data_IF_631547892086
#
_entry.id   IF_631547892086
#
_cell.length_a   1.000
_cell.length_b   1.000
_cell.length_c   1.000
_cell.angle_alpha   90.00
_cell.angle_beta   90.00
_cell.angle_gamma   90.00
#
_symmetry.space_group_name_H-M   'P 1'
#
loop_
_entity.id
_entity.type
_entity.pdbx_description
1 polymer ?
#
# COMPACT_ATOMS: atom_id res chain seq x y z
N UNK A 1 -25.88 26.80 -35.43
CA UNK A 1 -25.80 27.30 -36.74
C UNK A 1 -27.30 28.23 -37.07
N UNK A 2 -27.15 28.66 -38.12
CA UNK A 2 -27.95 30.16 -38.16
C UNK A 2 -29.61 29.20 -38.91
N UNK A 3 -29.52 28.27 -39.53
CA UNK A 3 -30.59 27.11 -40.37
C UNK A 3 -30.86 26.23 -39.25
N UNK A 4 -32.16 25.66 -39.65
CA UNK A 4 -32.46 24.31 -39.04
C UNK A 4 -31.56 22.76 -39.95
N UNK A 5 -31.11 22.10 -39.21
CA UNK A 5 -30.56 20.68 -39.77
C UNK A 5 -31.24 19.54 -39.08
N UNK A 6 -31.32 19.07 -40.39
CA UNK A 6 -31.03 17.52 -40.32
C UNK A 6 -30.22 16.44 -40.31
N UNK A 7 -29.62 15.72 -38.54
CA UNK A 7 -28.76 15.21 -38.67
C UNK A 7 -29.03 14.04 -38.95
N UNK A 8 -27.99 13.27 -39.90
CA UNK A 8 -28.13 11.77 -39.56
C UNK A 8 -26.71 11.41 -39.08
N UNK A 9 -27.34 10.36 -37.47
CA UNK A 9 -26.15 10.04 -36.57
C UNK A 9 -26.53 8.53 -36.71
N UNK A 10 -24.91 7.71 -37.04
CA UNK A 10 -24.84 6.67 -37.20
C UNK A 10 -23.50 5.91 -35.73
N UNK A 11 -24.09 4.64 -35.02
CA UNK A 11 -23.10 4.16 -34.76
C UNK A 11 -22.92 3.24 -35.25
N UNK A 12 -21.37 3.18 -35.37
CA UNK A 12 -20.99 1.45 -36.22
C UNK A 12 -20.47 0.30 -35.09
N UNK A 13 -20.56 -0.88 -35.44
CA UNK A 13 -19.97 -2.22 -35.24
C UNK A 13 -19.42 -2.73 -36.09
N UNK A 14 -18.61 -2.19 -36.56
CA UNK A 14 -17.86 -2.54 -37.82
C UNK A 14 -17.40 -4.30 -37.32
N UNK A 15 -16.91 -4.36 -35.71
CA UNK A 15 -16.01 -5.34 -35.75
C UNK A 15 -17.19 -6.51 -34.86
N UNK A 16 -18.16 -6.34 -34.90
CA UNK A 16 -19.22 -6.62 -34.15
C UNK A 16 -18.86 -7.30 -32.58
N UNK A 17 -18.73 -6.56 -32.24
CA UNK A 17 -18.30 -6.37 -30.93
C UNK A 17 -19.16 -6.04 -29.53
N UNK A 18 -20.15 -5.81 -30.09
CA UNK A 18 -21.54 -5.35 -29.25
C UNK A 18 -22.48 -5.76 -30.24
N UNK A 19 -24.15 -5.84 -29.56
CA UNK A 19 -25.23 -5.71 -30.25
C UNK A 19 -26.37 -4.78 -29.57
N UNK A 20 -27.00 -4.17 -30.75
CA UNK A 20 -27.99 -3.07 -30.93
C UNK A 20 -28.99 -3.73 -29.52
N UNK A 21 -29.53 -3.40 -28.82
CA UNK A 21 -30.62 -3.62 -28.05
C UNK A 21 -32.20 -2.50 -28.10
N UNK A 22 -32.93 -3.09 -27.96
CA UNK A 22 -34.29 -2.28 -28.06
C UNK A 22 -34.82 -2.21 -26.81
N UNK A 23 -35.73 -0.83 -26.59
CA UNK A 23 -36.27 -0.32 -25.19
C UNK A 23 -37.41 -1.28 -24.65
N UNK A 24 -37.90 -2.63 -25.87
CA UNK A 24 -39.37 -3.40 -25.29
C UNK A 24 -38.44 -4.55 -24.84
N UNK A 25 -39.23 -5.37 -23.59
CA UNK A 25 -38.98 -6.22 -23.14
C UNK A 25 -38.62 -7.56 -23.31
N UNK A 26 -38.72 -7.32 -24.76
CA UNK A 26 -39.01 -8.38 -25.46
C UNK A 26 -37.73 -9.07 -26.08
N UNK A 27 -37.00 -10.58 -25.41
CA UNK A 27 -36.52 -10.80 -26.09
C UNK A 27 -36.51 -11.71 -27.55
N UNK A 28 -36.36 -10.64 -28.64
CA UNK A 28 -36.59 -11.35 -29.83
C UNK A 28 -35.12 -11.44 -30.06
N UNK A 29 -34.47 -12.98 -29.93
CA UNK A 29 -33.03 -13.02 -30.33
C UNK A 29 -33.36 -12.85 -32.00
N UNK A 30 -33.13 -12.14 -32.75
CA UNK A 30 -33.30 -11.64 -33.98
C UNK A 30 -31.72 -11.66 -34.11
N UNK A 31 -31.54 -13.02 -35.31
CA UNK A 31 -29.95 -13.64 -35.56
C UNK A 31 -29.30 -12.55 -36.71
N UNK A 32 -29.53 -11.27 -36.56
CA UNK A 32 -29.59 -10.26 -38.23
C UNK A 32 -28.17 -9.53 -36.97
N UNK A 33 -26.97 -10.07 -38.13
CA UNK A 33 -25.94 -9.15 -37.39
C UNK A 33 -26.13 -7.74 -37.93
N UNK A 34 -25.92 -6.72 -37.27
CA UNK A 34 -26.23 -5.16 -37.71
C UNK A 34 -25.25 -4.47 -37.60
N UNK A 35 -24.51 -4.31 -38.45
CA UNK A 35 -23.11 -3.72 -38.40
C UNK A 35 -23.30 -2.05 -38.55
N UNK A 36 -24.47 -1.53 -38.09
CA UNK A 36 -24.69 -0.07 -37.83
C UNK A 36 -26.42 0.09 -37.29
N UNK A 37 -26.32 1.24 -36.58
CA UNK A 37 -27.83 1.64 -36.26
C UNK A 37 -27.78 3.12 -36.63
N UNK A 38 -28.29 3.79 -37.30
CA UNK A 38 -28.74 5.23 -37.41
C UNK A 38 -30.02 5.72 -37.27
N UNK A 39 -30.02 7.05 -36.30
CA UNK A 39 -30.91 8.11 -36.32
C UNK A 39 -31.26 9.24 -37.12
N UNK A 40 -32.41 9.39 -37.69
CA UNK A 40 -31.95 11.59 -37.65
C UNK A 40 -33.08 11.71 -37.09
N UNK A 41 -32.22 13.31 -36.94
CA UNK A 41 -32.75 14.21 -36.01
C UNK A 41 -32.59 15.28 -36.98
N UNK A 42 -33.84 16.14 -36.79
CA UNK A 42 -34.22 17.96 -36.82
C UNK A 42 -33.84 18.12 -35.35
N UNK A 43 -32.26 19.24 -35.77
CA UNK A 43 -31.88 19.99 -35.12
C UNK A 43 -32.30 21.53 -35.14
N UNK A 44 -33.19 22.39 -34.58
CA UNK A 44 -33.42 23.76 -34.87
C UNK A 44 -32.38 24.32 -34.81
N UNK A 45 -31.90 25.94 -35.02
CA UNK A 45 -31.37 26.66 -35.27
C UNK A 45 -30.95 27.26 -33.97
N UNK A 46 -29.57 27.17 -33.42
CA UNK A 46 -28.72 27.71 -32.32
C UNK A 46 -29.17 26.72 -31.35
N UNK A 47 -29.71 25.38 -31.62
CA UNK A 47 -29.88 24.42 -30.66
C UNK A 47 -28.94 22.96 -30.59
N UNK A 48 -29.49 22.37 -29.73
CA UNK A 48 -28.74 20.75 -29.65
C UNK A 48 -29.84 19.76 -28.99
N UNK A 49 -29.50 18.53 -29.63
CA UNK A 49 -30.29 17.76 -29.79
C UNK A 49 -29.23 16.28 -29.39
N UNK A 50 -30.26 15.33 -28.21
CA UNK A 50 -29.06 14.53 -27.65
C UNK A 50 -30.24 13.08 -28.23
N UNK A 51 -29.28 12.12 -28.52
CA UNK A 51 -29.38 10.55 -29.35
C UNK A 51 -28.35 10.13 -28.34
N UNK A 52 -29.42 8.90 -28.21
CA UNK A 52 -28.80 7.26 -27.45
C UNK A 52 -29.34 6.06 -28.07
N UNK A 53 -27.96 5.44 -28.06
CA UNK A 53 -28.02 3.87 -28.31
C UNK A 53 -27.88 2.76 -27.40
N UNK A 54 -28.72 2.26 -27.63
CA UNK A 54 -28.50 1.13 -26.83
C UNK A 54 -27.43 -0.54 -27.54
N UNK A 55 -26.64 -0.42 -26.22
CA UNK A 55 -25.83 -1.16 -27.07
C UNK A 55 -25.36 -2.52 -25.81
N UNK A 56 -25.28 -3.92 -26.37
CA UNK A 56 -24.68 -4.86 -24.90
C UNK A 56 -23.74 -5.35 -25.41
N UNK A 57 -22.85 -5.33 -24.70
CA UNK A 57 -21.30 -5.47 -25.69
C UNK A 57 -21.04 -7.18 -25.62
N UNK A 58 -20.32 -7.50 -26.39
CA UNK A 58 -20.55 -9.16 -26.23
C UNK A 58 -19.16 -9.99 -26.32
N UNK A 59 -18.12 -8.99 -26.24
CA UNK A 59 -16.38 -9.28 -25.78
C UNK A 59 -16.38 -8.47 -24.34
N UNK A 60 -15.44 -9.24 -23.34
CA UNK A 60 -14.76 -9.21 -22.66
C UNK A 60 -13.06 -7.92 -23.48
N UNK A 61 -13.17 -6.83 -22.74
CA UNK A 61 -11.70 -5.55 -22.95
C UNK A 61 -12.16 -4.51 -23.53
N UNK A 62 -11.27 -4.04 -24.11
CA UNK A 62 -11.72 -2.78 -24.87
C UNK A 62 -12.36 -3.05 -26.36
N UNK A 63 -13.76 -2.23 -25.92
CA UNK A 63 -14.36 -2.37 -27.48
C UNK A 63 -14.32 -0.92 -28.06
N UNK A 64 -14.49 -0.84 -29.30
CA UNK A 64 -14.68 0.38 -30.12
C UNK A 64 -15.68 0.99 -30.26
N UNK A 65 -16.21 1.98 -29.67
CA UNK A 65 -17.27 2.80 -29.69
C UNK A 65 -16.94 4.12 -30.79
N UNK A 66 -17.46 4.00 -32.18
CA UNK A 66 -17.27 4.49 -33.10
C UNK A 66 -18.52 5.37 -33.96
N UNK A 67 -18.80 6.54 -33.28
CA UNK A 67 -20.07 7.32 -33.87
C UNK A 67 -19.68 8.50 -34.72
N UNK A 68 -20.51 8.43 -36.43
CA UNK A 68 -20.82 9.55 -37.12
C UNK A 68 -22.21 10.65 -37.06
N UNK A 69 -21.60 11.50 -37.42
CA UNK A 69 -22.76 12.73 -37.48
C UNK A 69 -22.52 13.10 -38.82
N UNK A 70 -23.69 13.50 -39.70
CA UNK A 70 -23.41 13.89 -40.96
C UNK A 70 -24.70 14.70 -41.31
N UNK A 71 -24.61 16.04 -41.49
CA UNK A 71 -25.64 17.28 -41.81
C UNK A 71 -25.36 17.21 -43.90
N UNK A 72 -26.04 18.03 -44.39
CA UNK A 72 -26.15 18.35 -45.85
C UNK A 72 -24.67 19.05 -45.97
N UNK A 73 -24.58 20.00 -44.69
CA UNK A 73 -23.52 21.10 -44.70
C UNK A 73 -21.99 20.75 -44.18
N UNK A 74 -22.19 19.67 -43.19
CA UNK A 74 -20.98 19.10 -42.44
C UNK A 74 -20.95 18.01 -42.02
N UNK A 75 -19.86 17.33 -41.00
CA UNK A 75 -19.96 15.88 -40.88
C UNK A 75 -18.44 15.66 -40.09
N UNK A 76 -19.13 15.01 -38.87
CA UNK A 76 -18.15 14.89 -37.48
C UNK A 76 -17.84 13.49 -37.43
N UNK A 77 -16.86 13.20 -36.61
CA UNK A 77 -16.77 11.08 -36.25
C UNK A 77 -15.71 11.15 -34.77
N UNK A 78 -16.69 10.45 -33.86
CA UNK A 78 -15.53 10.35 -32.56
C UNK A 78 -15.86 9.36 -32.25
N UNK A 79 -14.41 8.70 -32.06
CA UNK A 79 -14.21 7.03 -31.61
C UNK A 79 -13.38 6.98 -30.17
N UNK A 80 -14.33 5.92 -29.36
CA UNK A 80 -13.94 6.10 -28.39
C UNK A 80 -13.73 4.55 -27.80
N UNK A 81 -12.52 4.29 -26.97
CA UNK A 81 -12.67 2.55 -26.40
C UNK A 81 -13.17 2.44 -24.94
N UNK A 82 -14.26 1.50 -25.26
CA UNK A 82 -14.78 1.08 -23.79
C UNK A 82 -14.68 -0.02 -23.30
N UNK A 83 -14.19 -0.16 -22.01
CA UNK A 83 -13.54 -1.09 -21.15
C UNK A 83 -14.51 -1.88 -20.57
N UNK A 84 -14.73 -2.94 -21.02
CA UNK A 84 -16.16 -4.01 -20.49
C UNK A 84 -15.30 -4.93 -19.74
N UNK A 85 -15.79 -5.03 -18.70
CA UNK A 85 -15.13 -5.73 -17.79
C UNK A 85 -16.04 -7.05 -17.64
N UNK A 86 -14.98 -8.23 -17.11
CA UNK A 86 -16.20 -9.89 -16.81
C UNK A 86 -16.83 -9.42 -15.56
N UNK A 87 -17.79 -9.93 -15.57
CA UNK A 87 -19.12 -10.44 -13.90
C UNK A 87 -18.49 -11.28 -13.35
N UNK A 88 -18.99 -11.00 -11.87
CA UNK A 88 -18.30 -12.10 -10.63
C UNK A 88 -16.90 -11.33 -10.15
N UNK A 89 -16.69 -12.41 -9.23
CA UNK A 89 -15.51 -11.77 -8.37
C UNK A 89 -14.34 -12.49 -8.82
N UNK A 90 -13.55 -11.59 -8.67
CA UNK A 90 -11.97 -11.50 -9.12
C UNK A 90 -11.00 -12.41 -8.59
N UNK A 91 -10.64 -13.51 -9.00
CA UNK A 91 -9.47 -14.62 -8.43
C UNK A 91 -8.13 -14.63 -8.59
N UNK A 92 -7.40 -13.98 -7.91
CA UNK A 92 -6.32 -14.34 -8.04
C UNK A 92 -5.07 -15.32 -7.35
N UNK A 93 -4.21 -16.11 -8.77
CA UNK A 93 -3.85 -17.55 -8.64
C UNK A 93 -2.37 -16.98 -8.36
N UNK A 94 -1.49 -17.12 -7.22
CA UNK A 94 0.03 -16.85 -7.61
C UNK A 94 0.60 -18.32 -7.29
N UNK A 95 1.76 -18.71 -8.17
CA UNK A 95 2.84 -19.17 -7.96
C UNK A 95 4.16 -18.92 -8.21
N UNK A 96 4.90 -18.93 -7.42
CA UNK A 96 6.44 -18.40 -7.39
C UNK A 96 7.79 -19.57 -7.07
N UNK A 97 8.59 -19.41 -7.98
CA UNK A 97 9.59 -20.43 -7.88
C UNK A 97 11.02 -19.19 -7.52
N UNK A 98 11.96 -20.04 -6.48
CA UNK A 98 13.32 -19.08 -6.46
C UNK A 98 14.04 -19.92 -7.82
N UNK A 99 14.75 -19.31 -7.92
CA UNK A 99 16.29 -19.45 -9.12
C UNK A 99 17.48 -18.92 -8.39
N UNK A 100 18.24 -20.10 -8.41
CA UNK A 100 19.39 -20.05 -7.92
C UNK A 100 20.32 -20.78 -8.99
N UNK A 101 21.27 -19.68 -9.72
CA UNK A 101 22.07 -20.35 -10.90
C UNK A 101 23.31 -20.44 -10.26
N UNK A 102 23.47 -20.19 -8.70
CA UNK A 102 25.38 -20.51 -8.53
C UNK A 102 25.59 -21.58 -8.35
N UNK A 103 24.50 -22.17 -8.07
CA UNK A 103 25.09 -24.35 -7.88
C UNK A 103 24.77 -25.11 -9.33
N UNK A 104 24.25 -24.26 -10.37
CA UNK A 104 23.72 -25.12 -11.71
C UNK A 104 23.81 -23.69 -12.72
N UNK A 105 23.94 -24.47 -13.74
CA UNK A 105 23.98 -23.63 -14.85
C UNK A 105 22.50 -22.94 -15.28
N UNK A 106 21.58 -23.85 -15.78
CA UNK A 106 20.35 -23.85 -15.90
C UNK A 106 19.26 -24.30 -15.04
N UNK A 107 18.01 -23.57 -14.74
CA UNK A 107 17.14 -24.15 -14.03
C UNK A 107 15.53 -24.55 -15.02
N UNK A 108 15.03 -25.62 -15.18
CA UNK A 108 13.89 -25.53 -15.27
C UNK A 108 13.03 -25.78 -14.47
N UNK A 109 11.46 -25.27 -14.72
CA UNK A 109 10.37 -25.52 -13.52
C UNK A 109 8.76 -24.79 -14.60
N UNK A 110 8.13 -26.06 -13.86
CA UNK A 110 6.87 -25.96 -14.62
C UNK A 110 6.00 -25.99 -13.57
N UNK A 111 5.13 -24.74 -14.13
CA UNK A 111 3.78 -24.55 -13.23
C UNK A 111 2.46 -24.86 -14.19
N UNK A 112 1.94 -25.73 -13.20
CA UNK A 112 0.47 -26.08 -13.66
C UNK A 112 -0.46 -24.87 -12.97
N UNK A 113 -1.18 -24.19 -13.70
CA UNK A 113 -2.27 -23.14 -13.33
C UNK A 113 -3.67 -24.03 -13.64
N UNK A 114 -4.45 -23.85 -12.53
CA UNK A 114 -6.16 -24.74 -12.38
C UNK A 114 -7.03 -23.68 -12.98
N UNK A 115 -7.40 -23.58 -13.70
CA UNK A 115 -8.66 -22.26 -13.78
C UNK A 115 -9.80 -23.08 -13.40
N UNK A 116 -10.22 -22.36 -12.13
CA UNK A 116 -11.74 -22.67 -11.75
C UNK A 116 -12.66 -23.16 -13.06
N UNK A 117 -13.48 -23.87 -12.67
CA UNK A 117 -14.50 -24.67 -13.72
C UNK A 117 -15.79 -23.24 -13.76
N UNK A 118 -16.06 -23.04 -12.67
CA UNK A 118 -17.23 -21.39 -13.09
C UNK A 118 -16.70 -20.38 -13.44
N UNK A 119 -15.20 -19.80 -13.63
CA UNK A 119 -14.91 -18.81 -14.74
C UNK A 119 -15.65 -18.32 -15.92
N UNK A 120 -15.87 -17.44 -15.89
CA UNK A 120 -16.53 -16.43 -16.55
C UNK A 120 -15.84 -16.47 -18.69
N UNK A 121 -16.17 -16.70 -19.15
CA UNK A 121 -15.67 -16.95 -20.48
C UNK A 121 -14.46 -15.83 -20.66
N UNK A 122 -13.72 -16.13 -21.28
CA UNK A 122 -12.87 -14.79 -21.92
C UNK A 122 -12.01 -14.44 -20.40
N UNK A 123 -12.59 -14.18 -19.19
CA UNK A 123 -12.44 -13.48 -17.90
C UNK A 123 -10.74 -13.95 -17.78
N UNK A 124 -10.04 -15.15 -18.20
CA UNK A 124 -8.72 -15.92 -17.82
C UNK A 124 -7.85 -14.93 -18.26
N UNK A 125 -6.77 -14.17 -17.20
CA UNK A 125 -5.65 -13.65 -17.68
C UNK A 125 -4.49 -14.18 -16.92
N UNK A 126 -3.31 -14.72 -17.68
CA UNK A 126 -1.84 -15.17 -17.14
C UNK A 126 -1.04 -14.20 -17.40
N UNK A 127 -0.31 -14.21 -16.37
CA UNK A 127 0.96 -13.08 -16.55
C UNK A 127 2.03 -13.76 -15.66
N UNK A 128 3.03 -13.30 -15.98
CA UNK A 128 4.57 -14.20 -16.08
C UNK A 128 5.41 -13.26 -16.11
N UNK A 129 6.26 -13.00 -14.46
CA UNK A 129 7.44 -11.98 -14.34
C UNK A 129 8.65 -12.61 -13.38
N UNK A 130 9.80 -12.36 -14.26
CA UNK A 130 11.11 -12.36 -13.63
C UNK A 130 11.78 -11.73 -13.16
N UNK A 131 12.11 -11.90 -12.48
CA UNK A 131 13.08 -10.92 -11.09
C UNK A 131 14.37 -11.72 -10.82
N UNK A 132 15.18 -10.75 -11.08
CA UNK A 132 16.75 -10.81 -10.74
C UNK A 132 17.31 -10.43 -9.54
N UNK A 133 16.44 -9.81 -8.63
CA UNK A 133 16.74 -9.58 -7.07
C UNK A 133 15.72 -10.52 -6.15
N UNK A 134 15.85 -10.65 -5.24
CA UNK A 134 15.39 -11.06 -4.14
C UNK A 134 13.96 -10.14 -3.44
N UNK A 135 14.29 -8.93 -3.71
CA UNK A 135 13.57 -7.99 -3.44
C UNK A 135 12.79 -7.31 -4.29
N UNK A 136 13.30 -7.64 -5.60
CA UNK A 136 13.01 -7.14 -7.07
C UNK A 136 11.09 -6.87 -7.23
N UNK A 137 10.51 -7.75 -6.82
CA UNK A 137 9.05 -8.26 -6.64
C UNK A 137 8.37 -6.61 -6.03
N UNK A 138 8.94 -6.01 -4.46
CA UNK A 138 8.87 -5.20 -3.98
C UNK A 138 9.70 -3.78 -4.50
N UNK A 139 10.18 -3.84 -5.12
CA UNK A 139 10.83 -2.74 -6.38
C UNK A 139 10.12 -2.25 -7.34
N UNK A 140 9.35 -2.90 -7.94
CA UNK A 140 8.78 -2.17 -9.35
C UNK A 140 7.42 -1.05 -8.86
N UNK A 141 7.34 -0.77 -7.57
CA UNK A 141 6.42 -0.06 -6.84
C UNK A 141 6.81 0.59 -5.47
N UNK A 142 8.71 0.51 -5.33
CA UNK A 142 8.93 1.27 -4.36
C UNK A 142 8.76 2.21 -4.31
N UNK A 143 8.38 3.43 -5.21
CA UNK A 143 8.12 4.53 -5.28
C UNK A 143 6.64 5.28 -4.47
N UNK A 144 5.63 4.02 -4.78
CA UNK A 144 4.47 3.86 -4.38
C UNK A 144 4.54 3.80 -2.60
N UNK A 145 5.72 3.41 -2.16
CA UNK A 145 5.16 3.21 -0.56
C UNK A 145 6.25 4.35 -0.43
N UNK A 146 6.55 5.48 -1.15
CA UNK A 146 7.16 6.68 -0.44
C UNK A 146 6.15 8.05 -0.85
N UNK A 147 5.41 7.52 0.57
CA UNK A 147 4.21 8.64 0.66
C UNK A 147 4.16 9.56 1.71
N UNK A 148 3.88 10.89 1.18
CA UNK A 148 3.46 12.18 2.36
C UNK A 148 2.54 11.19 3.71
N UNK A 149 3.48 11.87 5.27
CA UNK A 149 2.72 10.99 5.91
C UNK A 149 1.65 12.00 6.72
N UNK A 150 0.57 11.46 6.85
CA UNK A 150 -0.92 12.58 6.61
C UNK A 150 -1.46 11.34 8.12
N UNK A 151 -2.46 12.09 8.74
CA UNK A 151 -3.64 11.74 9.71
C UNK A 151 -3.16 11.53 11.51
N UNK A 152 -3.78 10.66 12.53
CA UNK A 152 -3.17 11.13 13.50
C UNK A 152 -1.81 10.24 13.89
N UNK A 153 -0.91 10.49 14.55
CA UNK A 153 0.53 9.84 14.92
C UNK A 153 0.40 8.60 14.51
N UNK A 154 -0.56 7.73 14.37
CA UNK A 154 -0.39 6.12 14.30
C UNK A 154 -0.15 6.05 12.65
N UNK A 155 -1.18 6.90 12.44
CA UNK A 155 -1.43 6.93 10.66
C UNK A 155 -0.19 7.62 9.97
N UNK A 156 0.49 8.78 11.32
CA UNK A 156 1.49 9.38 10.48
C UNK A 156 2.92 7.99 10.55
N UNK A 157 2.97 7.67 11.56
CA UNK A 157 4.04 6.50 11.29
C UNK A 157 3.94 5.27 10.77
N UNK A 158 2.93 4.93 10.06
CA UNK A 158 2.97 4.18 8.86
C UNK A 158 3.31 4.45 7.55
N UNK A 159 2.93 5.90 7.47
CA UNK A 159 3.14 6.55 6.40
C UNK A 159 4.86 7.11 6.48
N UNK A 160 5.59 7.23 7.69
CA UNK A 160 7.00 7.70 7.67
C UNK A 160 7.55 6.76 7.68
N UNK A 161 7.77 5.24 8.52
CA UNK A 161 8.76 4.20 8.23
C UNK A 161 9.00 3.88 6.72
N UNK A 162 7.65 3.56 6.10
CA UNK A 162 8.60 3.15 4.84
C UNK A 162 9.41 4.71 3.69
N UNK A 163 9.39 5.45 3.92
CA UNK A 163 10.33 6.74 3.65
C UNK A 163 11.63 6.47 4.13
N UNK A 164 11.85 5.64 5.19
CA UNK A 164 13.25 5.47 5.90
C UNK A 164 13.55 4.00 5.06
N UNK A 165 12.99 2.89 5.79
CA UNK A 165 13.34 1.66 4.88
C UNK A 165 13.30 1.54 3.27
N UNK A 166 12.19 2.37 2.47
CA UNK A 166 12.92 2.18 1.16
C UNK A 166 14.14 3.02 0.46
N UNK A 167 14.57 4.06 1.33
CA UNK A 167 15.99 5.24 1.13
C UNK A 167 16.96 4.23 1.55
N UNK A 168 16.90 3.88 2.44
CA UNK A 168 18.18 2.82 3.08
C UNK A 168 17.95 1.40 1.97
N UNK A 169 17.64 0.75 1.38
CA UNK A 169 17.12 -0.09 0.82
C UNK A 169 17.97 0.42 -0.56
N UNK A 170 17.61 1.51 -1.03
CA UNK A 170 17.67 1.67 -2.27
C UNK A 170 19.41 2.50 -2.60
N UNK A 171 19.76 3.25 -1.38
CA UNK A 171 20.61 2.66 -0.66
C UNK A 171 21.81 2.44 -1.26
N UNK A 172 21.30 1.32 -0.49
CA UNK A 172 21.88 -0.36 -0.51
C UNK A 172 22.35 -1.00 -1.76
N UNK A 173 21.05 -0.80 -2.62
CA UNK A 173 21.42 -1.88 -4.14
C UNK A 173 21.61 -0.60 -4.79
N UNK A 174 22.45 0.36 -4.64
CA UNK A 174 22.75 1.51 -6.07
C UNK A 174 21.58 2.22 -7.05
N UNK A 175 20.30 1.97 -6.60
CA UNK A 175 19.47 2.08 -7.20
C UNK A 175 18.71 3.47 -7.05
N UNK A 176 19.34 4.60 -6.18
CA UNK A 176 18.99 5.23 -5.36
C UNK A 176 19.10 6.77 -6.56
N UNK A 177 18.05 7.78 -6.71
CA UNK A 177 18.03 8.86 -7.53
C UNK A 177 17.66 10.02 -6.63
N UNK A 178 18.59 11.15 -7.17
CA UNK A 178 18.16 12.61 -6.48
C UNK A 178 16.59 13.00 -6.44
N UNK A 179 16.51 12.66 -7.08
CA UNK A 179 14.78 12.70 -7.03
C UNK A 179 13.91 12.46 -5.87
N UNK A 180 13.98 10.84 -6.11
CA UNK A 180 13.69 10.00 -5.01
C UNK A 180 14.27 10.37 -3.56
N UNK A 181 14.97 10.86 -3.70
CA UNK A 181 15.85 10.61 -2.04
C UNK A 181 15.37 12.37 -1.56
N UNK A 182 15.65 13.11 -2.16
CA UNK A 182 14.87 14.81 -2.35
C UNK A 182 13.18 14.08 -1.55
N UNK A 183 12.34 13.69 -2.36
CA UNK A 183 11.24 13.24 -2.02
C UNK A 183 11.13 12.75 -0.88
N UNK A 184 11.75 11.09 -0.24
CA UNK A 184 11.34 10.91 0.98
C UNK A 184 12.12 11.77 2.18
N UNK A 185 13.46 12.63 1.60
CA UNK A 185 13.62 13.48 3.05
C UNK A 185 12.77 14.23 3.04
N UNK A 186 11.90 15.16 2.19
CA UNK A 186 10.95 16.07 2.33
C UNK A 186 10.01 15.33 3.30
N UNK A 187 9.41 14.02 3.10
CA UNK A 187 8.50 13.40 3.67
C UNK A 187 8.46 12.79 4.89
N UNK A 188 9.52 12.35 4.84
CA UNK A 188 9.99 12.38 6.70
C UNK A 188 10.57 13.77 7.40
N UNK A 189 11.25 14.68 7.24
CA UNK A 189 11.29 15.79 7.59
C UNK A 189 9.64 16.45 8.06
N UNK A 190 8.44 16.41 7.15
CA UNK A 190 7.09 16.67 7.50
C UNK A 190 6.22 15.63 8.11
N UNK A 191 6.58 14.36 8.05
CA UNK A 191 6.21 13.30 9.00
C UNK A 191 6.85 13.83 10.45
N UNK A 192 8.05 14.08 10.38
CA UNK A 192 8.95 14.34 11.99
C UNK A 192 8.24 15.31 12.10
N UNK A 193 8.03 16.64 12.10
CA UNK A 193 7.53 17.82 12.53
C UNK A 193 6.05 17.67 12.99
N UNK A 194 4.84 16.51 12.09
CA UNK A 194 3.72 16.00 12.59
C UNK A 194 3.72 15.50 13.38
N UNK A 195 4.21 14.29 13.50
CA UNK A 195 4.99 13.53 14.73
C UNK A 195 4.74 14.06 15.84
N UNK A 196 5.43 15.14 16.24
CA UNK A 196 5.97 16.09 16.82
C UNK A 196 5.16 16.64 18.25
N UNK A 197 3.78 17.14 16.79
CA UNK A 197 2.51 17.83 17.18
C UNK A 197 1.73 16.26 18.24
N UNK A 198 1.88 15.30 18.38
CA UNK A 198 1.38 13.55 18.73
C UNK A 198 2.12 13.39 20.54
N UNK A 199 3.42 14.33 20.45
CA UNK A 199 4.17 14.21 21.89
C UNK A 199 3.34 14.77 23.04
N UNK A 200 3.68 14.27 24.00
CA UNK A 200 3.19 15.02 25.28
C UNK A 200 3.97 15.17 26.13
N UNK A 201 3.90 15.98 26.65
CA UNK A 201 4.51 16.76 27.55
C UNK A 201 5.67 16.04 28.51
N UNK A 202 5.49 14.80 29.05
CA UNK A 202 6.38 13.68 29.52
C UNK A 202 7.31 13.29 28.91
N UNK A 203 6.76 13.46 27.24
CA UNK A 203 8.30 13.01 26.25
C UNK A 203 7.67 11.54 25.42
N UNK A 204 6.33 11.21 26.24
CA UNK A 204 5.41 9.93 25.38
C UNK A 204 4.94 10.46 24.21
N UNK A 205 4.35 9.10 23.46
CA UNK A 205 3.50 9.55 21.80
C UNK A 205 2.08 8.55 22.16
N UNK A 206 1.31 9.14 21.37
CA UNK A 206 -0.25 8.72 21.74
C UNK A 206 -0.85 9.04 20.27
N UNK A 207 -2.16 8.30 20.17
CA UNK A 207 -2.32 8.95 18.47
C UNK A 207 -2.61 9.82 18.35
N UNK A 208 -3.20 11.07 19.78
CA UNK A 208 -3.66 11.94 19.71
C UNK A 208 -3.32 13.19 20.02
N UNK A 209 -1.93 12.75 20.60
CA UNK A 209 -1.48 13.70 21.84
C UNK A 209 -1.97 14.27 23.21
N UNK A 210 -1.64 15.32 23.37
CA UNK A 210 -2.71 15.95 24.78
C UNK A 210 -3.84 15.51 24.39
N UNK A 211 -4.87 14.88 24.01
CA UNK A 211 -6.59 15.31 23.90
C UNK A 211 -6.13 13.32 24.14
N UNK A 212 -5.49 12.45 24.45
CA UNK A 212 -5.46 11.34 25.23
C UNK A 212 -4.94 11.57 26.23
N UNK A 213 -5.56 10.45 27.15
CA UNK A 213 -5.29 10.40 28.61
C UNK A 213 -3.41 10.06 28.96
N UNK A 214 -2.76 9.44 28.36
CA UNK A 214 -1.33 9.10 28.05
C UNK A 214 -0.60 8.79 27.03
N UNK A 215 0.61 8.71 27.09
CA UNK A 215 1.30 8.52 25.76
C UNK A 215 0.73 6.36 25.95
N UNK A 216 1.44 5.81 24.79
CA UNK A 216 1.46 4.52 24.78
C UNK A 216 2.90 4.40 24.77
N UNK A 217 2.67 2.78 25.21
CA UNK A 217 4.15 2.69 25.51
C UNK A 217 4.75 1.71 24.18
N UNK A 218 4.44 1.38 23.67
CA UNK A 218 4.77 0.93 21.95
C UNK A 218 4.89 2.07 21.33
N UNK A 219 3.79 2.93 20.96
CA UNK A 219 3.71 3.74 20.07
C UNK A 219 5.07 4.69 20.20
N UNK A 220 5.28 4.98 21.39
CA UNK A 220 6.56 5.68 22.25
C UNK A 220 8.13 5.11 21.56
N UNK A 221 8.01 3.46 22.14
CA UNK A 221 9.22 2.98 21.51
C UNK A 221 9.25 2.99 19.96
N UNK A 222 8.18 2.85 19.16
CA UNK A 222 8.29 2.69 17.55
C UNK A 222 8.76 4.42 17.05
N UNK A 223 8.31 5.12 17.90
CA UNK A 223 8.72 6.49 17.31
C UNK A 223 9.90 6.77 17.61
N UNK A 224 10.93 6.40 19.05
CA UNK A 224 11.96 6.78 18.97
C UNK A 224 12.86 5.47 18.06
N UNK A 225 12.28 4.67 18.28
CA UNK A 225 13.68 3.28 17.31
C UNK A 225 12.87 3.97 15.85
N UNK A 226 12.31 4.57 15.42
CA UNK A 226 11.63 5.00 13.86
C UNK A 226 12.46 6.44 14.26
N UNK A 227 12.75 7.25 15.06
CA UNK A 227 13.34 8.73 14.67
C UNK A 227 14.75 8.16 14.65
N UNK A 228 15.55 7.19 15.17
CA UNK A 228 16.89 6.76 15.24
C UNK A 228 17.44 6.59 13.95
N UNK A 229 16.53 5.25 13.40
CA UNK A 229 16.87 5.21 12.01
C UNK A 229 16.87 6.65 11.05
N UNK A 230 15.74 7.47 10.93
CA UNK A 230 14.93 8.30 10.29
C UNK A 230 16.77 9.70 10.47
N UNK A 231 17.70 9.42 11.74
CA UNK A 231 18.32 10.33 11.27
C UNK A 231 19.63 10.03 10.77
N UNK A 232 19.76 9.13 10.36
CA UNK A 232 20.38 8.93 8.70
C UNK A 232 20.34 9.66 7.78
N UNK A 233 18.94 9.96 7.42
CA UNK A 233 18.82 10.47 6.15
C UNK A 233 18.21 12.24 6.55
N UNK A 234 17.30 12.59 7.68
CA UNK A 234 17.68 13.80 7.89
C UNK A 234 17.64 14.21 9.47
N UNK A 235 17.49 15.67 9.57
CA UNK A 235 17.95 15.74 10.65
C UNK A 235 16.93 15.55 12.16
N UNK A 236 17.03 15.22 12.98
CA UNK A 236 16.18 14.62 14.52
C UNK A 236 17.24 15.49 15.83
N UNK A 237 16.05 15.70 16.44
CA UNK A 237 16.57 16.19 17.85
C UNK A 237 16.59 15.16 18.72
N UNK A 238 18.30 14.71 19.04
CA UNK A 238 18.15 13.92 20.11
C UNK A 238 17.72 13.86 21.41
N UNK A 239 17.18 15.07 21.53
CA UNK A 239 16.50 15.38 23.03
C UNK A 239 14.80 14.83 22.98
N UNK A 240 14.52 14.80 21.77
CA UNK A 240 13.09 13.77 21.78
C UNK A 240 13.24 12.63 22.00
N UNK A 241 14.29 12.11 21.45
CA UNK A 241 14.57 10.49 21.40
C UNK A 241 15.04 10.15 23.01
N UNK A 242 15.73 11.11 23.58
CA UNK A 242 16.20 10.96 24.77
C UNK A 242 14.98 10.83 26.20
N UNK A 243 13.75 12.02 25.79
CA UNK A 243 12.93 12.21 26.63
C UNK A 243 11.72 10.92 26.48
N UNK A 244 11.86 10.67 25.58
CA UNK A 244 11.00 9.18 24.91
C UNK A 244 11.28 7.96 25.45
N UNK A 245 12.61 8.23 25.86
CA UNK A 245 13.55 6.76 26.12
C UNK A 245 13.43 6.71 27.60
N UNK A 246 13.58 7.95 28.36
CA UNK A 246 13.29 8.04 29.74
C UNK A 246 11.82 8.17 30.02
N UNK A 247 11.34 8.89 29.50
CA UNK A 247 9.71 7.73 29.92
C UNK A 247 9.06 6.53 29.60
N UNK A 248 9.73 5.72 29.19
CA UNK A 248 10.00 4.40 28.74
C UNK A 248 10.64 3.56 29.92
N UNK A 249 11.50 4.42 30.35
CA UNK A 249 12.47 3.61 31.67
C UNK A 249 11.64 3.79 32.48
N UNK A 250 11.09 4.94 33.18
CA UNK A 250 10.44 4.79 34.25
C UNK A 250 8.79 4.28 34.20
N UNK A 251 8.10 3.90 33.17
CA UNK A 251 7.35 3.07 33.36
C UNK A 251 7.26 1.69 33.00
N UNK A 252 8.49 0.85 33.16
CA UNK A 252 9.05 -0.05 33.28
C UNK A 252 8.88 -0.80 34.65
N UNK A 253 7.97 -1.93 34.82
CA UNK A 253 8.02 -3.20 36.07
C UNK A 253 8.86 -3.21 36.68
N UNK A 254 9.12 -3.46 37.73
CA UNK A 254 9.79 -4.18 39.29
C UNK A 254 10.77 -5.38 38.47
N UNK A 255 9.78 -5.87 37.46
CA UNK A 255 9.98 -7.44 37.26
C UNK A 255 10.92 -7.20 35.57
N UNK A 256 11.01 -6.21 35.15
CA UNK A 256 12.04 -5.75 34.15
C UNK A 256 10.65 -5.73 32.73
N UNK A 257 9.66 -6.30 32.95
CA UNK A 257 9.13 -6.17 31.64
C UNK A 257 8.50 -4.54 31.26
N UNK A 258 8.33 -4.02 30.09
CA UNK A 258 7.56 -3.28 29.69
C UNK A 258 6.15 -3.41 29.49
N UNK A 259 4.66 -3.02 30.48
CA UNK A 259 3.53 -2.99 29.97
C UNK A 259 2.78 -2.23 29.35
N UNK A 260 2.18 -2.38 28.31
CA UNK A 260 1.61 -1.45 27.70
C UNK A 260 0.71 -0.18 28.60
N UNK A 261 1.23 0.98 28.40
CA UNK A 261 0.28 2.31 28.92
C UNK A 261 -0.43 2.63 27.82
N UNK A 262 -1.73 3.36 28.15
CA UNK A 262 -2.18 4.02 27.13
C UNK A 262 -3.21 3.03 26.09
N UNK A 263 -3.35 3.55 24.67
CA UNK A 263 -4.08 3.10 24.00
C UNK A 263 -3.35 3.24 22.78
N UNK A 264 -3.33 2.08 22.07
CA UNK A 264 -3.06 2.23 21.05
C UNK A 264 -4.72 1.90 19.51
N UNK A 265 -4.59 2.36 19.04
CA UNK A 265 -5.88 2.90 18.05
C UNK A 265 -5.66 1.71 16.53
N UNK A 266 -4.44 1.91 16.02
CA UNK A 266 -4.30 0.91 14.95
C UNK A 266 -3.45 -0.35 15.20
N UNK A 267 -4.08 -1.33 16.58
CA UNK A 267 -3.14 -2.79 16.89
C UNK A 267 -2.95 -3.65 15.70
N UNK A 268 -3.29 -3.42 14.41
CA UNK A 268 -2.63 -4.00 13.57
C UNK A 268 -0.96 -3.63 13.34
N UNK A 269 -0.92 -2.47 13.44
CA UNK A 269 0.60 -1.86 13.52
C UNK A 269 1.65 -2.60 14.51
N UNK A 270 1.38 -3.26 15.21
CA UNK A 270 1.66 -3.91 16.58
C UNK A 270 2.36 -5.48 15.74
N UNK A 271 1.57 -5.78 14.67
CA UNK A 271 1.81 -6.74 14.26
C UNK A 271 2.22 -8.06 15.55
N UNK A 272 1.43 -8.44 16.42
CA UNK A 272 2.06 -8.99 17.59
C UNK A 272 2.93 -8.22 18.84
N UNK A 273 3.58 -7.37 18.66
CA UNK A 273 4.15 -6.83 19.54
C UNK A 273 3.77 -6.13 20.77
N UNK A 274 2.36 -5.96 20.86
CA UNK A 274 1.81 -4.86 21.59
C UNK A 274 1.82 -5.57 23.15
N UNK A 275 1.87 -6.58 23.21
CA UNK A 275 1.98 -6.84 25.20
C UNK A 275 3.18 -7.71 25.20
N UNK A 276 3.54 -8.23 26.71
CA UNK A 276 3.96 -9.57 27.39
C UNK A 276 5.34 -9.39 26.63
N UNK A 277 5.92 -10.64 26.48
CA UNK A 277 7.71 -10.55 26.33
C UNK A 277 7.83 -10.03 24.59
N UNK A 278 7.07 -9.97 23.65
CA UNK A 278 7.02 -9.22 22.32
C UNK A 278 7.27 -7.64 22.50
N UNK A 279 6.47 -7.07 23.33
CA UNK A 279 6.05 -5.77 23.88
C UNK A 279 7.51 -5.27 24.25
N UNK A 280 7.81 -5.86 25.37
CA UNK A 280 9.36 -6.00 26.32
C UNK A 280 10.64 -6.13 25.08
N UNK A 281 10.63 -6.97 24.43
CA UNK A 281 11.71 -7.19 23.72
C UNK A 281 11.85 -6.28 22.34
N UNK A 282 10.34 -5.49 22.32
CA UNK A 282 10.47 -4.41 20.99
C UNK A 282 11.06 -2.84 21.63
N UNK A 283 10.55 -2.39 22.66
CA UNK A 283 10.89 -1.96 23.77
C UNK A 283 12.32 -1.81 24.17
N UNK A 284 13.24 -3.10 24.21
CA UNK A 284 14.49 -3.64 24.30
C UNK A 284 15.07 -2.37 23.13
N UNK A 285 14.33 -3.37 22.05
CA UNK A 285 15.39 -2.72 20.51
C UNK A 285 15.54 -1.30 20.77
N UNK A 286 14.53 -0.68 20.87
CA UNK A 286 14.48 0.52 20.81
C UNK A 286 15.68 1.35 21.62
N UNK A 287 15.71 0.79 22.66
CA UNK A 287 16.99 1.44 23.53
C UNK A 287 18.20 1.13 22.94
N UNK A 288 18.69 -0.16 22.38
CA UNK A 288 19.71 -0.77 21.66
C UNK A 288 20.29 -0.26 20.56
N UNK A 289 19.15 -0.02 19.63
CA UNK A 289 19.76 0.80 18.87
C UNK A 289 19.91 2.32 19.09
N UNK A 290 19.68 2.72 20.06
CA UNK A 290 20.28 4.15 20.49
C UNK A 290 21.38 4.45 21.36
N UNK A 291 22.84 3.55 20.52
CA UNK A 291 23.74 3.51 21.14
C UNK A 291 24.52 4.34 21.95
N UNK A 292 23.97 6.07 21.68
CA UNK A 292 24.45 7.16 22.21
C UNK A 292 23.95 7.02 24.01
N UNK A 293 23.16 6.26 23.96
CA UNK A 293 21.94 6.76 24.96
C UNK A 293 21.90 5.11 25.97
N UNK A 294 22.53 4.35 25.68
CA UNK A 294 22.90 2.79 26.34
C UNK A 294 23.11 2.93 28.13
N UNK A 295 24.46 3.54 28.12
CA UNK A 295 25.09 3.96 29.01
C UNK A 295 23.96 4.49 30.18
N UNK A 296 23.42 5.43 29.88
CA UNK A 296 22.65 6.29 30.32
C UNK A 296 21.18 5.46 31.28
N UNK A 297 21.00 4.62 30.24
CA UNK A 297 19.89 3.91 30.38
C UNK A 297 19.91 2.54 30.39
N UNK A 298 21.02 1.99 31.29
CA UNK A 298 21.89 0.77 31.20
C UNK A 298 20.78 -0.37 32.51
N UNK A 299 20.87 0.55 33.41
CA UNK A 299 19.82 -0.27 34.25
C UNK A 299 18.17 -0.75 34.00
N UNK A 300 17.77 -0.16 33.27
CA UNK A 300 16.26 -0.28 32.44
C UNK A 300 17.19 -1.64 31.82
N UNK A 301 18.05 -1.76 30.47
CA UNK A 301 18.02 -2.25 29.42
C UNK A 301 18.31 -3.66 29.91
N UNK A 302 19.13 -3.92 31.52
CA UNK A 302 20.16 -4.81 32.03
C UNK A 302 18.57 -5.60 32.82
N UNK A 303 17.82 -5.33 32.63
CA UNK A 303 16.59 -5.60 33.94
C UNK A 303 15.32 -6.50 32.48
N UNK A 304 15.59 -5.44 31.61
CA UNK A 304 14.28 -5.60 30.14
C UNK A 304 15.28 -7.01 29.58
N UNK A 305 16.54 -7.22 29.46
CA UNK A 305 17.24 -8.39 28.85
C UNK A 305 17.14 -9.45 29.61
N UNK A 306 17.02 -9.32 31.12
CA UNK A 306 17.22 -10.60 32.18
C UNK A 306 15.56 -10.92 31.98
N UNK A 307 14.38 -9.94 32.33
CA UNK A 307 12.85 -10.21 31.67
C UNK A 307 12.92 -11.07 30.20
N UNK A 308 13.45 -10.47 29.18
CA UNK A 308 12.88 -11.75 27.94
C UNK A 308 13.95 -12.28 27.92
N UNK A 309 15.06 -12.67 28.63
CA UNK A 309 15.53 -14.27 28.48
C UNK A 309 15.29 -15.47 29.68
N UNK A 310 14.58 -15.05 30.59
CA UNK A 310 13.74 -15.76 31.68
C UNK A 310 12.85 -16.23 30.90
N UNK A 311 12.07 -15.68 30.14
CA UNK A 311 10.66 -15.42 29.59
C UNK A 311 10.87 -16.37 28.15
N UNK A 312 11.72 -16.54 27.44
CA UNK A 312 12.13 -17.24 26.08
C UNK A 312 11.52 -18.69 25.94
N UNK A 313 12.22 -19.43 26.96
CA UNK A 313 11.72 -21.04 26.81
C UNK A 313 10.25 -20.86 26.95
N UNK A 314 9.65 -20.15 27.34
CA UNK A 314 8.14 -20.71 27.96
C UNK A 314 7.23 -19.86 26.51
N UNK A 315 8.01 -19.01 25.71
CA UNK A 315 7.31 -18.78 24.29
C UNK A 315 6.45 -19.75 23.10
N UNK A 316 5.39 -20.12 23.56
CA UNK A 316 4.97 -20.58 22.49
C UNK A 316 4.90 -20.27 21.09
N UNK A 317 5.11 -18.56 21.03
CA UNK A 317 4.58 -17.32 19.91
C UNK A 317 6.11 -17.25 19.14
N UNK A 318 6.10 -17.76 17.94
CA UNK A 318 7.29 -17.96 17.07
C UNK A 318 7.41 -16.24 16.56
N UNK A 319 6.52 -15.11 16.80
CA UNK A 319 7.07 -14.04 16.15
C UNK A 319 7.38 -13.41 17.68
N UNK A 320 7.21 -13.80 18.71
CA UNK A 320 7.65 -12.94 20.15
C UNK A 320 8.98 -13.74 20.59
N UNK A 321 9.04 -15.04 20.01
CA UNK A 321 10.34 -15.77 20.38
C UNK A 321 11.24 -15.33 19.10
N UNK A 322 11.17 -14.95 17.37
CA UNK A 322 12.27 -14.04 16.69
C UNK A 322 12.25 -12.56 17.39
N UNK A 323 11.29 -11.99 17.54
CA UNK A 323 11.76 -10.30 18.48
C UNK A 323 12.89 -10.52 19.60
N UNK A 324 12.55 -11.40 20.40
CA UNK A 324 13.05 -11.46 22.12
C UNK A 324 14.97 -12.18 21.52
N UNK A 325 14.84 -13.30 20.42
CA UNK A 325 15.95 -13.35 20.20
C UNK A 325 16.97 -12.18 18.97
N UNK A 326 16.07 -11.45 18.27
CA UNK A 326 16.55 -10.24 18.12
C UNK A 326 17.41 -9.73 18.80
N UNK A 327 16.15 -9.04 19.59
CA UNK A 327 16.72 -8.12 21.04
C UNK A 327 18.15 -8.64 21.94
N UNK A 328 18.07 -9.92 22.46
CA UNK A 328 19.08 -10.45 22.84
C UNK A 328 20.44 -10.78 21.98
N UNK A 329 20.69 -11.12 20.84
CA UNK A 329 21.54 -10.40 19.83
C UNK A 329 22.22 -9.37 19.75
N UNK A 330 21.04 -8.32 19.91
CA UNK A 330 21.66 -7.20 19.45
C UNK A 330 22.16 -6.48 21.20
N UNK A 331 22.00 -6.89 22.25
CA UNK A 331 22.53 -6.90 23.54
C UNK A 331 23.59 -7.76 23.84
N UNK A 332 24.14 -8.39 22.63
CA UNK A 332 25.60 -9.18 22.83
C UNK A 332 25.14 -9.70 24.09
N UNK A 333 23.96 -11.16 24.12
CA UNK A 333 23.77 -11.58 25.10
C UNK A 333 23.19 -12.92 24.66
N UNK A 334 24.26 -14.01 24.46
CA UNK A 334 24.08 -15.25 24.02
C UNK A 334 24.32 -16.16 24.86
#
# INVERSE_FOLDING_TARGET
>A
MEDDQTAEVVLHNDEQEFEFADVENEVVESSKVELFRQKRLDIASNTGKSVSFMVKPKKLGHITIKVTAKTKIAGDAVERQLLVEPEGLPQFINKAAFVDLRAVPEVTKTFEVEIPKNAVPDSTRIEVAVIGDVMGSTIQNLDSLIRMPYGCGEQNMLNFVPNIVVLDYLKATNKLTANIEAKAKKFMEAGYQRELSYKHQDGSFSAFGESDKSGSTWLTAFVARSFKQAANHITIDEKVIDKSLEWLSDHQAPNGSFPEVGVVSHKDMQGGSGSGVALTAYTLIAFLENINLVDKYKNAINKAIDYVYRNTESLDDTYALALAAYALQLADHS
#
